data_IF_054317042758
#
_entry.id   IF_054317042758
#
_cell.length_a   1.000
_cell.length_b   1.000
_cell.length_c   1.000
_cell.angle_alpha   90.00
_cell.angle_beta   90.00
_cell.angle_gamma   90.00
#
_symmetry.space_group_name_H-M   'P 1'
#
loop_
_entity.id
_entity.type
_entity.pdbx_description
1 polymer ?
#
# COMPACT_ATOMS: atom_id res chain seq x y z
N UNK A 1 -0.61 -5.70 10.75
CA UNK A 1 -0.26 -4.23 11.34
C UNK A 1 0.76 -3.64 9.98
N UNK A 2 0.64 -2.85 9.77
CA UNK A 2 1.33 -2.40 8.69
C UNK A 2 1.28 -2.17 6.98
N UNK A 3 0.28 -2.61 6.37
CA UNK A 3 -0.68 -2.51 5.51
C UNK A 3 -0.98 -0.54 5.76
N UNK A 4 -1.11 -0.03 3.88
CA UNK A 4 -1.58 0.95 3.90
C UNK A 4 -2.93 0.91 4.18
N UNK A 5 -3.64 2.31 4.50
CA UNK A 5 -4.96 2.49 4.39
C UNK A 5 -5.38 4.17 3.94
N UNK A 6 -6.52 4.28 3.19
CA UNK A 6 -6.62 5.66 2.42
C UNK A 6 -7.52 6.10 4.36
N UNK A 7 -7.81 7.25 4.39
CA UNK A 7 -8.85 7.62 5.19
C UNK A 7 -10.02 7.20 5.12
N UNK A 8 -10.69 6.78 3.43
CA UNK A 8 -12.08 6.82 3.59
C UNK A 8 -12.11 4.78 4.35
N UNK A 9 -10.78 4.24 3.66
CA UNK A 9 -11.08 2.88 3.91
C UNK A 9 -11.08 2.99 5.44
N UNK A 10 -9.94 3.63 6.41
CA UNK A 10 -10.46 3.78 8.09
C UNK A 10 -11.68 4.17 8.34
N UNK A 11 -12.20 4.80 8.30
CA UNK A 11 -13.89 5.17 8.92
C UNK A 11 -14.74 4.11 7.81
N UNK A 12 -14.47 3.20 6.94
CA UNK A 12 -15.51 2.34 6.49
C UNK A 12 -15.08 1.39 7.15
N UNK A 13 -13.75 0.81 7.42
CA UNK A 13 -13.98 0.12 8.56
C UNK A 13 -13.98 0.35 10.42
N UNK A 14 -13.94 1.21 10.35
CA UNK A 14 -14.61 1.31 12.14
C UNK A 14 -15.77 1.49 12.31
N UNK A 15 -16.70 1.38 10.86
CA UNK A 15 -18.30 1.02 11.35
C UNK A 15 -18.71 1.90 11.73
N UNK A 16 -18.66 3.90 11.67
CA UNK A 16 -19.55 4.64 12.26
C UNK A 16 -20.85 4.72 11.93
N UNK A 17 -21.79 4.68 12.34
CA UNK A 17 -23.49 5.22 11.85
C UNK A 17 -23.29 6.12 10.57
N UNK A 18 -22.14 6.88 10.35
CA UNK A 18 -22.32 7.82 9.50
C UNK A 18 -20.50 8.19 9.70
N UNK A 19 -20.20 8.15 8.41
CA UNK A 19 -18.67 8.25 8.12
C UNK A 19 -18.55 9.92 8.16
N UNK A 20 -17.17 10.82 8.71
CA UNK A 20 -16.79 11.75 8.52
C UNK A 20 -16.84 12.04 7.16
N UNK A 21 -16.58 13.18 6.46
CA UNK A 21 -16.10 13.98 5.04
C UNK A 21 -14.24 13.42 5.58
N UNK A 22 -13.71 12.67 4.53
CA UNK A 22 -11.85 12.27 5.18
C UNK A 22 -11.42 13.60 4.65
N UNK A 23 -11.82 14.26 3.69
CA UNK A 23 -11.24 15.65 3.49
C UNK A 23 -10.98 16.97 4.37
N UNK A 24 -12.26 16.57 5.75
CA UNK A 24 -12.31 17.64 6.83
C UNK A 24 -11.51 17.01 7.86
N UNK A 25 -11.42 15.67 8.09
CA UNK A 25 -10.57 15.08 8.94
C UNK A 25 -9.02 15.45 9.16
N UNK A 26 -8.71 16.27 10.08
CA UNK A 26 -7.04 16.79 10.72
C UNK A 26 -6.61 15.27 10.47
N UNK A 27 -5.46 16.31 11.78
CA UNK A 27 -5.01 14.67 12.76
C UNK A 27 -5.53 13.77 13.47
N UNK A 28 -6.60 13.56 13.80
CA UNK A 28 -8.09 12.51 14.37
C UNK A 28 -9.37 12.84 14.58
N UNK A 29 -9.73 12.18 14.98
CA UNK A 29 -11.55 12.12 15.33
C UNK A 29 -12.02 11.43 16.14
N UNK A 30 -12.60 11.45 17.17
CA UNK A 30 -13.44 10.88 18.08
C UNK A 30 -14.59 10.12 17.33
N UNK A 31 -14.84 9.23 17.74
CA UNK A 31 -16.47 8.56 17.17
C UNK A 31 -17.19 9.16 17.93
N UNK A 32 -18.60 9.50 17.16
CA UNK A 32 -19.83 10.06 18.23
C UNK A 32 -20.18 8.77 19.66
N UNK A 33 -19.59 7.65 19.13
CA UNK A 33 -20.03 6.97 20.36
C UNK A 33 -18.78 6.55 21.81
N UNK A 34 -17.94 7.12 20.90
CA UNK A 34 -16.60 7.33 21.73
C UNK A 34 -15.88 6.09 22.01
N UNK A 35 -16.59 4.95 21.08
CA UNK A 35 -15.80 3.68 20.89
C UNK A 35 -14.46 3.98 20.46
N UNK A 36 -13.93 4.45 19.07
CA UNK A 36 -12.45 4.73 18.94
C UNK A 36 -12.39 6.26 18.01
N UNK A 37 -11.00 6.46 18.48
CA UNK A 37 -10.27 7.60 17.91
C UNK A 37 -9.20 7.30 17.01
N UNK A 38 -9.09 7.38 15.77
CA UNK A 38 -8.27 7.16 15.02
C UNK A 38 -7.38 8.58 14.94
N UNK A 39 -5.97 8.44 14.90
CA UNK A 39 -4.50 9.18 15.00
C UNK A 39 -4.40 9.17 13.40
N UNK A 40 -4.16 10.18 12.76
CA UNK A 40 -3.11 9.82 11.44
C UNK A 40 -2.37 11.48 11.66
N UNK A 41 -1.01 10.48 11.29
CA UNK A 41 -0.01 11.48 11.56
C UNK A 41 1.01 11.65 10.08
N UNK A 42 1.49 12.78 9.86
CA UNK A 42 2.18 12.67 8.82
C UNK A 42 3.75 13.13 9.27
N UNK A 43 4.49 12.24 9.07
CA UNK A 43 5.78 12.35 9.81
C UNK A 43 6.38 13.48 10.22
N UNK A 44 7.34 13.25 8.54
CA UNK A 44 8.42 14.43 8.14
C UNK A 44 7.29 15.39 7.52
N UNK A 45 6.95 16.92 8.06
CA UNK A 45 6.13 17.95 7.41
C UNK A 45 6.94 18.70 6.86
N UNK A 46 6.11 19.15 5.55
CA UNK A 46 7.05 19.93 4.73
C UNK A 46 7.52 21.04 5.51
N UNK A 47 8.39 22.13 5.20
CA UNK A 47 8.37 23.35 5.30
C UNK A 47 7.48 24.28 5.86
N UNK A 48 6.98 24.02 4.10
CA UNK A 48 5.74 24.97 3.66
C UNK A 48 4.28 24.68 4.77
N UNK A 49 4.47 24.05 5.09
CA UNK A 49 3.00 23.66 6.67
C UNK A 49 2.99 24.49 7.29
N UNK A 50 1.73 25.48 7.31
CA UNK A 50 1.21 26.41 8.87
C UNK A 50 2.03 26.04 9.83
N UNK A 51 2.18 26.89 10.48
CA UNK A 51 3.34 26.67 12.01
C UNK A 51 1.83 25.96 13.19
N UNK A 52 1.06 26.95 12.97
CA UNK A 52 0.05 25.89 14.04
C UNK A 52 -0.44 24.54 13.79
N UNK A 53 0.54 23.84 12.83
CA UNK A 53 0.38 22.36 12.15
C UNK A 53 1.61 21.16 12.50
N UNK A 54 2.90 22.48 12.47
CA UNK A 54 3.88 21.82 13.10
C UNK A 54 4.10 21.32 14.37
N UNK A 55 3.34 20.39 14.70
CA UNK A 55 3.54 19.76 16.48
C UNK A 55 4.95 18.96 15.95
N UNK A 56 5.18 18.29 17.30
CA UNK A 56 6.23 17.57 17.36
C UNK A 56 5.84 16.05 17.84
N UNK A 57 5.27 15.88 16.70
CA UNK A 57 4.78 14.18 17.06
C UNK A 57 5.72 13.24 16.36
N UNK A 58 6.37 12.15 17.18
CA UNK A 58 7.35 11.19 16.86
C UNK A 58 7.52 10.29 17.82
N UNK A 59 8.45 9.54 17.13
CA UNK A 59 8.49 8.10 17.74
C UNK A 59 9.87 8.64 18.65
N UNK A 60 9.17 8.24 20.33
CA UNK A 60 10.71 7.81 21.33
C UNK A 60 11.70 7.36 21.50
N UNK A 61 10.94 5.92 21.00
CA UNK A 61 11.20 4.59 20.71
C UNK A 61 10.55 3.50 19.93
N UNK A 62 10.93 2.68 19.70
CA UNK A 62 9.92 2.09 18.59
C UNK A 62 8.96 1.40 19.63
N UNK A 63 8.58 1.77 20.94
CA UNK A 63 7.54 1.23 21.10
C UNK A 63 6.55 2.35 21.73
N UNK A 64 7.35 3.46 21.81
CA UNK A 64 6.65 4.92 22.41
C UNK A 64 6.22 5.93 21.44
N UNK A 65 5.61 6.56 21.61
CA UNK A 65 5.03 7.63 20.18
C UNK A 65 4.66 8.67 21.25
N UNK A 66 4.58 9.91 21.02
CA UNK A 66 4.88 11.27 21.35
C UNK A 66 4.35 11.92 20.54
N UNK A 67 2.83 12.76 20.94
CA UNK A 67 1.88 12.91 19.99
C UNK A 67 1.04 14.43 20.69
N UNK A 68 1.01 15.24 19.53
CA UNK A 68 -0.18 16.84 20.19
C UNK A 68 -1.15 16.21 19.17
N UNK A 69 -2.22 16.85 20.44
CA UNK A 69 -3.82 17.25 20.10
C UNK A 69 -3.87 18.22 18.83
N UNK A 70 -4.44 18.58 18.35
CA UNK A 70 -5.13 20.35 17.23
C UNK A 70 -4.70 20.91 18.34
N UNK A 71 -4.61 22.30 17.43
CA UNK A 71 -4.54 23.51 17.87
C UNK A 71 -5.86 24.03 18.75
N UNK A 72 -5.61 25.18 19.90
CA UNK A 72 -6.39 25.21 20.67
C UNK A 72 -7.35 24.37 21.77
N UNK A 73 -6.67 22.85 21.96
CA UNK A 73 -6.47 22.12 23.29
C UNK A 73 -6.07 22.64 23.97
N UNK A 74 -7.15 21.91 25.34
CA UNK A 74 -6.76 22.08 26.60
C UNK A 74 -7.07 20.92 27.28
N UNK A 75 -6.74 20.71 28.25
CA UNK A 75 -6.61 18.83 29.13
C UNK A 75 -8.43 19.53 29.19
N UNK A 76 -9.16 20.18 29.44
CA UNK A 76 -10.70 20.17 29.54
C UNK A 76 -11.35 19.92 28.50
N UNK A 77 -10.67 19.76 26.78
CA UNK A 77 -11.20 19.78 25.77
C UNK A 77 -12.22 18.54 25.76
N UNK A 78 -12.80 18.33 25.04
CA UNK A 78 -14.04 16.75 25.08
C UNK A 78 -13.15 15.62 24.52
N UNK A 79 -13.16 16.37 23.08
CA UNK A 79 -11.92 15.04 22.36
C UNK A 79 -10.80 14.64 23.27
N UNK A 80 -9.72 15.55 24.07
CA UNK A 80 -8.65 15.16 25.03
C UNK A 80 -9.20 14.72 26.32
N UNK A 81 -11.17 15.04 26.66
CA UNK A 81 -11.21 14.15 27.44
C UNK A 81 -11.58 12.86 27.30
N UNK A 82 -12.16 12.94 25.91
CA UNK A 82 -11.88 11.17 25.35
C UNK A 82 -10.82 9.95 25.52
N UNK A 83 -9.94 10.64 25.14
CA UNK A 83 -8.28 10.42 25.17
C UNK A 83 -8.34 10.01 26.51
N UNK A 84 -8.14 10.66 27.46
CA UNK A 84 -7.79 11.01 29.36
C UNK A 84 -8.50 9.58 29.72
N UNK A 85 -9.60 9.65 29.36
CA UNK A 85 -10.64 8.41 29.70
C UNK A 85 -10.55 7.42 29.09
N UNK A 86 -9.83 6.85 28.41
CA UNK A 86 -9.78 5.80 27.12
C UNK A 86 -10.14 4.40 27.69
N UNK A 87 -9.56 4.28 29.50
CA UNK A 87 -10.29 3.10 29.86
C UNK A 87 -11.71 2.96 30.06
N UNK A 88 -12.60 3.61 29.66
CA UNK A 88 -14.15 3.53 29.33
C UNK A 88 -14.04 2.41 27.76
N UNK A 89 -13.19 2.15 27.47
CA UNK A 89 -13.53 1.36 26.02
C UNK A 89 -12.78 2.27 24.73
N UNK A 90 -12.36 2.91 24.77
CA UNK A 90 -11.94 3.87 23.73
C UNK A 90 -10.99 3.29 22.83
N UNK A 91 -10.57 2.64 21.66
CA UNK A 91 -9.93 2.47 20.91
C UNK A 91 -9.16 3.30 20.29
N UNK A 92 -7.55 3.46 19.94
CA UNK A 92 -7.24 4.54 19.39
C UNK A 92 -6.14 3.80 18.51
N UNK A 93 -6.40 3.49 17.23
CA UNK A 93 -5.65 2.89 16.25
C UNK A 93 -4.83 4.39 15.70
N UNK A 94 -3.66 4.44 15.30
CA UNK A 94 -2.67 4.94 15.12
C UNK A 94 -2.03 4.38 13.68
N UNK A 95 -2.01 5.98 12.29
CA UNK A 95 -1.72 5.37 11.23
C UNK A 95 -0.79 6.60 11.16
N UNK A 96 0.45 6.04 10.62
CA UNK A 96 1.81 7.45 10.09
C UNK A 96 1.63 6.87 8.69
N UNK A 97 2.19 8.53 8.07
CA UNK A 97 2.57 8.57 6.33
C UNK A 97 3.99 8.96 6.99
N UNK A 98 4.99 8.78 6.12
CA UNK A 98 6.32 9.45 6.35
C UNK A 98 6.37 10.73 5.44
N UNK A 99 5.93 11.07 4.43
CA UNK A 99 5.90 12.26 3.83
C UNK A 99 4.60 12.99 3.22
N UNK A 100 4.03 14.23 2.71
CA UNK A 100 2.86 13.83 2.00
C UNK A 100 2.37 13.93 0.70
N UNK A 101 3.65 13.43 0.38
CA UNK A 101 4.08 13.15 -1.46
C UNK A 101 4.04 11.90 -1.47
N UNK A 102 3.87 10.88 -0.47
CA UNK A 102 4.10 9.52 -1.05
C UNK A 102 2.55 8.90 -1.17
N UNK A 103 1.46 9.57 -1.47
CA UNK A 103 0.36 9.16 -1.69
C UNK A 103 -0.59 9.50 -1.02
N UNK A 104 -1.62 8.92 -0.84
CA UNK A 104 -3.46 9.30 0.15
C UNK A 104 -3.23 8.20 1.38
N UNK A 105 -2.40 7.60 1.33
CA UNK A 105 -2.46 6.30 2.49
C UNK A 105 -1.60 6.19 3.45
N UNK A 106 -1.99 5.95 4.41
CA UNK A 106 -0.82 5.47 5.61
C UNK A 106 -0.81 4.31 6.49
N UNK A 107 0.39 4.04 6.75
CA UNK A 107 0.61 3.06 7.66
C UNK A 107 -0.06 2.73 8.91
N UNK A 108 -0.73 1.50 8.90
CA UNK A 108 -1.16 1.14 10.08
C UNK A 108 -0.26 0.68 11.28
N UNK A 109 -0.24 1.49 12.25
CA UNK A 109 0.98 0.93 13.09
C UNK A 109 0.60 0.68 14.52
N UNK A 110 -0.83 0.00 14.54
CA UNK A 110 -1.01 -0.70 15.63
C UNK A 110 -2.29 0.46 16.29
N UNK A 111 -2.74 -0.22 17.29
CA UNK A 111 -3.21 0.19 18.62
C UNK A 111 -2.88 0.71 19.41
N UNK A 112 -2.96 2.16 20.38
CA UNK A 112 -1.87 2.28 21.01
C UNK A 112 -2.61 2.49 22.42
N UNK A 113 -2.36 2.88 23.53
CA UNK A 113 -2.67 2.97 24.60
C UNK A 113 -2.11 4.03 25.25
N UNK A 114 -2.58 5.80 26.06
CA UNK A 114 -2.06 6.74 26.24
C UNK A 114 -1.30 6.17 27.80
N UNK A 115 -0.36 6.82 28.24
CA UNK A 115 0.85 6.41 29.27
C UNK A 115 0.30 7.47 30.45
N UNK A 116 -0.48 7.24 31.04
CA UNK A 116 -1.04 7.24 31.91
C UNK A 116 0.04 9.03 33.30
N UNK A 117 -0.68 9.90 33.31
CA UNK A 117 0.43 10.93 33.51
C UNK A 117 1.38 11.55 32.76
N UNK A 118 1.67 11.40 31.44
CA UNK A 118 2.27 11.65 30.47
C UNK A 118 1.31 12.41 29.69
N UNK A 119 0.26 13.32 29.96
CA UNK A 119 -0.51 14.60 29.61
C UNK A 119 0.07 15.68 30.08
N UNK A 120 0.31 16.99 29.25
CA UNK A 120 1.02 18.05 29.06
C UNK A 120 0.25 19.15 28.67
N UNK A 121 -0.23 19.97 29.15
CA UNK A 121 -0.97 21.15 28.09
C UNK A 121 0.07 22.15 27.92
N UNK A 122 0.56 22.19 26.78
CA UNK A 122 1.84 23.57 26.30
C UNK A 122 1.24 24.32 24.86
N UNK A 123 1.89 25.22 24.74
CA UNK A 123 1.51 25.63 23.45
C UNK A 123 2.91 25.76 22.24
N UNK A 124 1.47 26.21 21.29
CA UNK A 124 2.97 26.05 19.67
C UNK A 124 2.56 27.65 19.22
N UNK A 125 3.55 28.05 18.43
CA UNK A 125 3.35 29.27 17.68
C UNK A 125 2.88 29.27 16.77
N UNK A 126 1.88 30.30 16.66
CA UNK A 126 1.08 30.17 15.05
C UNK A 126 1.29 30.89 13.92
N UNK A 127 0.83 31.18 13.10
CA UNK A 127 1.62 31.91 11.73
C UNK A 127 1.49 33.27 12.03
N UNK A 128 1.50 33.90 12.79
CA UNK A 128 1.26 35.42 13.24
C UNK A 128 2.21 35.61 14.27
N UNK A 129 2.81 34.51 14.62
CA UNK A 129 3.97 34.93 15.88
C UNK A 129 3.20 34.62 17.37
N UNK A 130 2.24 34.57 17.15
CA UNK A 130 1.10 34.21 18.80
C UNK A 130 1.29 32.64 19.03
N UNK A 131 0.29 32.71 20.37
CA UNK A 131 0.76 31.29 21.23
C UNK A 131 -0.62 30.54 21.37
N UNK A 132 -0.64 29.02 20.85
CA UNK A 132 -2.18 28.45 20.70
C UNK A 132 -1.82 27.17 21.42
N UNK A 133 -2.74 26.71 22.13
CA UNK A 133 -2.90 25.46 22.78
C UNK A 133 -2.56 24.36 22.78
N UNK A 134 -1.83 23.55 23.01
CA UNK A 134 -1.71 22.21 22.55
C UNK A 134 -1.85 21.41 24.00
N UNK A 135 -2.24 19.98 23.79
CA UNK A 135 -1.82 18.85 24.73
C UNK A 135 -0.77 17.65 23.88
N UNK A 136 0.05 17.40 24.85
CA UNK A 136 1.12 16.83 24.64
C UNK A 136 0.72 15.37 24.90
N UNK A 137 0.88 14.08 24.56
CA UNK A 137 0.39 12.89 25.32
C UNK A 137 1.62 11.69 24.61
N UNK A 138 1.97 11.37 25.29
CA UNK A 138 2.85 9.83 25.03
C UNK A 138 2.17 8.73 25.37
N UNK A 139 2.23 7.94 23.43
CA UNK A 139 1.57 6.76 23.70
C UNK A 139 2.41 5.94 23.90
N UNK A 140 1.78 4.09 24.66
CA UNK A 140 2.35 2.95 24.37
C UNK A 140 1.83 2.35 23.15
N UNK A 141 2.70 1.88 22.56
CA UNK A 141 2.05 1.12 21.20
C UNK A 141 1.88 -0.66 22.22
N UNK A 142 1.03 -1.07 21.79
CA UNK A 142 0.44 -2.52 21.96
C UNK A 142 1.48 -3.30 21.61
N UNK A 143 1.85 -3.32 20.06
CA UNK A 143 3.66 -4.21 19.81
C UNK A 143 4.12 -3.12 19.12
N UNK A 144 5.46 -3.07 19.79
CA UNK A 144 6.34 -2.87 19.35
C UNK A 144 6.60 -2.35 17.61
N UNK A 145 6.80 -1.18 16.83
CA UNK A 145 7.44 -1.13 15.95
C UNK A 145 8.61 -1.46 15.23
N UNK A 146 8.26 -2.39 14.12
CA UNK A 146 9.68 -3.21 13.58
C UNK A 146 10.49 -1.73 13.70
N UNK A 147 11.78 -2.19 13.81
CA UNK A 147 12.91 -1.71 13.70
C UNK A 147 13.29 -0.93 12.47
N UNK A 148 12.55 -1.78 11.20
CA UNK A 148 13.01 -1.30 9.91
C UNK A 148 12.52 -0.29 9.52
N UNK A 149 10.83 -0.81 9.85
CA UNK A 149 9.66 0.18 10.25
C UNK A 149 10.07 2.08 10.51
N UNK A 150 10.80 1.81 11.66
CA UNK A 150 10.84 2.71 12.73
C UNK A 150 12.29 3.22 12.14
N UNK A 151 12.92 2.57 11.67
CA UNK A 151 14.42 3.08 11.07
C UNK A 151 13.89 4.52 9.78
N UNK A 152 13.19 3.40 9.05
CA UNK A 152 12.54 4.30 7.64
C UNK A 152 11.94 5.64 8.12
N UNK A 153 10.89 5.51 8.89
CA UNK A 153 9.95 6.74 9.14
C UNK A 153 11.28 7.58 10.39
N UNK A 154 12.18 7.31 10.97
CA UNK A 154 12.66 8.11 11.63
C UNK A 154 14.03 8.32 10.96
N UNK A 155 14.53 7.57 9.99
CA UNK A 155 15.58 8.50 8.94
C UNK A 155 15.49 9.71 8.58
N UNK A 156 16.44 10.74 8.74
CA UNK A 156 16.52 12.11 7.93
C UNK A 156 16.80 11.78 6.41
N UNK A 157 16.29 12.80 6.07
CA UNK A 157 16.82 12.76 4.64
C UNK A 157 17.69 13.01 3.85
N UNK A 158 18.92 12.91 4.75
CA UNK A 158 20.35 12.87 4.07
C UNK A 158 20.71 12.01 4.77
N UNK A 159 21.28 10.64 4.21
CA UNK A 159 22.60 10.37 4.16
C UNK A 159 22.71 9.12 3.17
N UNK A 160 22.57 9.08 1.90
CA UNK A 160 23.12 8.17 1.23
C UNK A 160 24.65 8.51 1.17
N UNK A 161 25.48 7.25 2.16
CA UNK A 161 26.10 6.55 2.39
C UNK A 161 26.86 5.57 3.71
N UNK A 162 27.00 4.80 3.77
CA UNK A 162 27.77 3.84 4.43
C UNK A 162 27.24 2.47 4.07
N UNK A 163 27.81 1.68 3.57
CA UNK A 163 28.14 0.04 3.33
C UNK A 163 28.53 -0.57 4.69
N UNK A 164 28.16 -1.15 5.62
CA UNK A 164 28.76 -3.11 6.07
C UNK A 164 27.85 -3.65 5.47
N UNK A 165 27.61 -5.24 5.43
CA UNK A 165 27.59 -6.73 5.51
C UNK A 165 27.53 -6.45 6.79
N UNK A 166 26.58 -7.75 7.34
CA UNK A 166 26.22 -9.11 7.49
C UNK A 166 25.21 -9.88 7.90
N UNK A 167 24.35 -10.26 7.20
CA UNK A 167 23.86 -11.44 7.72
C UNK A 167 23.46 -12.23 8.73
N UNK A 168 21.96 -12.46 9.17
CA UNK A 168 21.07 -13.27 8.00
C UNK A 168 19.86 -13.83 9.48
N UNK A 169 18.64 -13.47 8.74
CA UNK A 169 17.89 -14.39 9.07
C UNK A 169 15.98 -13.50 9.29
N UNK A 170 15.46 -13.84 8.31
CA UNK A 170 13.57 -13.67 8.50
C UNK A 170 12.90 -12.09 7.78
N UNK A 171 13.56 -12.09 6.89
CA UNK A 171 12.66 -11.57 5.71
C UNK A 171 11.50 -9.91 6.13
N UNK A 172 12.42 -8.59 6.03
CA UNK A 172 11.06 -8.10 5.82
C UNK A 172 11.92 -6.96 4.39
N UNK A 173 10.52 -7.28 3.79
CA UNK A 173 10.34 -6.92 2.60
C UNK A 173 10.90 -5.62 1.96
N UNK A 174 12.11 -5.59 1.73
CA UNK A 174 12.96 -4.94 1.04
C UNK A 174 12.55 -4.71 -0.68
N UNK A 175 11.85 -3.70 -1.11
CA UNK A 175 11.68 -3.98 -2.61
C UNK A 175 13.14 -4.11 -3.25
N UNK A 176 13.06 -5.44 -4.17
CA UNK A 176 14.26 -5.70 -4.97
C UNK A 176 14.29 -4.52 -5.73
N UNK A 177 14.02 -3.11 -6.05
CA UNK A 177 14.20 -1.94 -7.23
C UNK A 177 13.96 -0.70 -5.77
N UNK A 178 14.23 0.29 -6.98
CA UNK A 178 14.51 1.61 -5.92
C UNK A 178 13.00 2.45 -6.68
N UNK A 179 12.10 3.13 -6.07
CA UNK A 179 11.34 3.60 -6.80
C UNK A 179 12.17 5.02 -7.02
N UNK A 180 11.95 5.79 -8.31
CA UNK A 180 12.60 6.65 -8.67
C UNK A 180 12.06 8.07 -8.20
N UNK A 181 12.56 9.03 -7.94
CA UNK A 181 12.04 10.27 -7.58
C UNK A 181 11.88 11.03 -9.45
N UNK A 182 11.03 12.32 -9.36
CA UNK A 182 10.25 12.74 -10.89
C UNK A 182 11.58 13.21 -11.69
N UNK A 183 12.42 13.85 -11.15
CA UNK A 183 13.71 14.04 -11.50
C UNK A 183 15.01 12.97 -12.06
N UNK A 184 14.50 12.13 -11.87
CA UNK A 184 15.61 11.07 -12.19
C UNK A 184 15.14 10.08 -13.15
N UNK A 185 13.94 10.29 -13.50
CA UNK A 185 13.20 9.30 -14.41
C UNK A 185 13.43 9.67 -15.49
N UNK A 186 14.27 8.58 -16.32
CA UNK A 186 14.33 8.39 -17.89
C UNK A 186 13.60 7.17 -18.50
N UNK A 187 12.28 7.50 -19.11
CA UNK A 187 11.35 6.66 -18.80
C UNK A 187 12.04 5.33 -20.23
N UNK A 188 12.13 4.09 -19.47
CA UNK A 188 12.76 2.63 -19.96
C UNK A 188 14.21 2.74 -20.62
N UNK A 189 14.93 3.96 -20.27
CA UNK A 189 16.23 4.08 -20.14
C UNK A 189 16.93 3.69 -18.76
N UNK A 190 16.32 4.18 -17.63
CA UNK A 190 17.09 3.63 -16.33
C UNK A 190 15.79 2.96 -15.55
N UNK A 191 14.17 3.14 -15.69
CA UNK A 191 13.49 2.59 -15.33
C UNK A 191 12.97 2.23 -16.07
N UNK A 192 11.57 1.51 -15.41
CA UNK A 192 10.30 0.78 -15.92
C UNK A 192 8.86 0.99 -15.04
N UNK A 193 7.74 0.68 -15.26
CA UNK A 193 6.67 1.63 -15.19
C UNK A 193 6.39 0.28 -13.87
N UNK A 194 6.00 0.47 -12.54
CA UNK A 194 5.14 -0.10 -11.53
C UNK A 194 3.68 0.11 -11.22
N UNK A 195 3.31 -1.51 -11.75
CA UNK A 195 1.23 -0.84 -11.80
C UNK A 195 1.23 -1.76 -10.32
N UNK A 196 0.39 -1.46 -9.56
CA UNK A 196 -0.73 -1.69 -8.57
C UNK A 196 -2.26 -2.21 -9.09
N UNK A 197 -1.90 -3.13 -9.39
CA UNK A 197 -3.30 -4.25 -9.91
C UNK A 197 -4.47 -3.90 -9.03
N UNK A 198 -4.35 -3.57 -8.05
CA UNK A 198 -5.34 -3.00 -7.08
C UNK A 198 -6.41 -2.21 -7.26
N UNK A 199 -5.80 -0.89 -7.86
CA UNK A 199 -5.84 0.11 -7.68
C UNK A 199 -6.17 0.36 -9.25
N UNK A 200 -5.94 0.20 -10.38
CA UNK A 200 -6.15 0.17 -11.59
C UNK A 200 -7.38 -0.41 -12.32
N UNK A 201 -8.16 -0.99 -11.21
CA UNK A 201 -9.67 -1.49 -11.60
C UNK A 201 -11.32 -0.41 -11.98
N UNK A 202 -10.32 0.32 -12.48
CA UNK A 202 -11.02 1.71 -13.41
C UNK A 202 -10.35 2.32 -14.59
N UNK A 203 -9.43 2.34 -14.89
CA UNK A 203 -8.44 2.85 -15.77
C UNK A 203 -7.06 2.21 -16.16
N UNK A 204 -7.08 0.89 -17.08
CA UNK A 204 -6.37 0.14 -17.92
C UNK A 204 -6.56 -0.07 -19.45
N UNK A 205 -7.67 0.59 -19.83
CA UNK A 205 -8.27 1.06 -21.18
C UNK A 205 -7.00 1.84 -21.94
N UNK A 206 -6.16 1.48 -22.51
CA UNK A 206 -4.99 2.57 -22.71
C UNK A 206 -4.01 2.57 -21.80
N UNK A 207 -2.17 2.14 -22.19
CA UNK A 207 -1.39 2.26 -21.23
C UNK A 207 -1.31 3.94 -21.64
N UNK A 208 -1.84 4.78 -20.89
CA UNK A 208 -1.37 6.04 -20.39
C UNK A 208 -0.30 5.90 -19.50
N UNK A 209 0.63 6.39 -19.65
CA UNK A 209 1.64 6.98 -18.45
C UNK A 209 0.82 8.14 -17.92
N UNK A 210 0.17 7.78 -17.07
CA UNK A 210 -0.35 8.95 -16.10
C UNK A 210 0.60 9.69 -15.32
N UNK A 211 0.46 11.10 -14.85
CA UNK A 211 1.32 11.57 -13.73
C UNK A 211 1.58 10.89 -12.51
N UNK A 212 0.61 9.50 -12.13
CA UNK A 212 0.67 8.79 -10.62
C UNK A 212 1.03 7.73 -11.10
N UNK A 213 1.93 7.28 -12.28
CA UNK A 213 2.82 6.01 -12.11
C UNK A 213 3.95 5.88 -11.75
N UNK A 214 4.25 5.41 -10.60
CA UNK A 214 5.56 5.09 -9.86
C UNK A 214 6.19 4.36 -11.12
N UNK A 215 7.85 4.64 -11.04
CA UNK A 215 8.89 4.34 -11.99
C UNK A 215 10.18 3.69 -11.29
N UNK A 216 10.15 2.28 -11.47
CA UNK A 216 11.28 1.47 -10.74
C UNK A 216 12.89 1.65 -11.31
N UNK A 217 13.87 1.91 -10.68
CA UNK A 217 15.07 1.20 -10.85
C UNK A 217 15.66 -0.09 -10.31
N UNK A 218 16.00 -0.80 -11.08
CA UNK A 218 16.45 -2.43 -10.47
C UNK A 218 17.96 -2.12 -9.97
N UNK A 219 18.00 -2.71 -8.61
CA UNK A 219 19.08 -2.99 -8.15
C UNK A 219 20.84 -3.82 -8.61
N UNK A 220 20.28 -4.07 -9.79
CA UNK A 220 20.93 -5.08 -10.80
C UNK A 220 21.10 -4.49 -11.80
N UNK A 221 22.09 -4.77 -12.78
CA UNK A 221 22.38 -4.84 -14.60
C UNK A 221 21.10 -5.46 -15.07
N UNK A 222 20.00 -4.40 -15.61
CA UNK A 222 19.10 -4.23 -16.00
C UNK A 222 18.82 -3.62 -17.54
N UNK A 223 18.55 -4.55 -18.54
CA UNK A 223 18.27 -3.51 -20.04
C UNK A 223 16.73 -2.91 -20.24
N UNK A 224 16.52 -1.95 -19.69
CA UNK A 224 14.89 -1.20 -19.39
C UNK A 224 14.70 -0.92 -21.04
N UNK A 225 13.40 -1.65 -20.98
CA UNK A 225 12.99 -1.31 -22.63
C UNK A 225 10.88 -1.09 -22.67
N UNK A 226 10.19 -0.84 -23.14
CA UNK A 226 8.91 -0.36 -23.09
C UNK A 226 8.02 -1.52 -22.90
N UNK A 227 8.40 -2.36 -23.19
CA UNK A 227 8.25 -3.71 -23.05
C UNK A 227 7.79 -4.96 -21.70
N UNK A 228 8.70 -4.00 -20.36
CA UNK A 228 8.77 -4.53 -19.25
C UNK A 228 8.15 -3.52 -18.14
N UNK A 229 7.53 -4.42 -17.13
CA UNK A 229 6.69 -3.81 -16.32
C UNK A 229 6.62 -4.37 -14.92
N UNK A 230 6.91 -3.80 -13.56
CA UNK A 230 6.50 -4.47 -12.44
C UNK A 230 5.04 -4.64 -12.14
N UNK A 231 4.65 -5.26 -11.30
CA UNK A 231 3.62 -5.56 -10.47
C UNK A 231 3.33 -6.66 -8.99
N UNK A 232 3.23 -5.75 -8.18
CA UNK A 232 3.06 -7.04 -7.02
C UNK A 232 1.65 -8.49 -6.99
N UNK A 233 2.17 -9.38 -6.99
CA UNK A 233 1.38 -10.83 -6.99
C UNK A 233 0.80 -10.83 -5.98
N UNK A 234 -0.29 -11.07 -5.48
CA UNK A 234 -1.39 -11.29 -4.45
C UNK A 234 -2.06 -12.68 -4.72
N UNK A 235 -2.02 -12.90 -3.26
CA UNK A 235 -3.00 -14.79 -3.28
C UNK A 235 -1.72 -15.91 -4.11
N UNK A 236 -2.68 -16.83 -3.41
CA UNK A 236 -2.24 -18.39 -3.30
C UNK A 236 -2.41 -18.94 -4.49
N UNK A 237 -3.64 -18.39 -5.59
CA UNK A 237 -3.84 -19.21 -6.59
C UNK A 237 -1.70 -19.98 -7.76
N UNK A 238 -1.36 -19.62 -7.28
CA UNK A 238 0.18 -19.66 -8.25
C UNK A 238 1.34 -19.87 -7.04
N UNK A 239 0.89 -19.96 -6.08
CA UNK A 239 2.49 -20.21 -4.68
C UNK A 239 3.35 -21.50 -4.60
N UNK A 240 2.61 -22.17 -5.95
CA UNK A 240 4.30 -23.04 -6.20
C UNK A 240 5.18 -22.46 -6.92
N UNK A 241 5.19 -21.52 -7.88
CA UNK A 241 6.04 -20.44 -8.32
C UNK A 241 6.14 -19.31 -7.75
N UNK A 242 4.96 -18.67 -8.26
CA UNK A 242 4.56 -17.27 -7.06
C UNK A 242 4.04 -16.91 -6.02
N UNK A 243 4.88 -16.75 -4.79
CA UNK A 243 4.57 -16.71 -3.56
C UNK A 243 3.76 -15.64 -3.20
N UNK A 244 2.72 -15.51 -2.70
CA UNK A 244 1.82 -14.25 -2.05
C UNK A 244 2.37 -13.23 -1.70
N UNK A 245 2.33 -12.01 -2.52
CA UNK A 245 2.97 -10.51 -2.43
C UNK A 245 4.27 -10.60 -2.70
N UNK A 246 4.68 -11.08 -3.67
CA UNK A 246 5.74 -11.24 -4.58
C UNK A 246 5.67 -10.17 -5.49
N UNK A 247 6.41 -9.38 -5.76
CA UNK A 247 6.77 -8.23 -6.71
C UNK A 247 7.43 -9.07 -8.42
N UNK A 248 6.61 -8.98 -9.03
CA UNK A 248 6.96 -9.77 -10.44
C UNK A 248 7.07 -8.84 -11.59
N UNK A 249 8.33 -9.32 -12.68
CA UNK A 249 8.48 -8.81 -13.63
C UNK A 249 7.85 -9.27 -14.84
N UNK A 250 7.43 -8.50 -15.32
CA UNK A 250 6.48 -8.99 -16.49
C UNK A 250 6.76 -8.36 -18.08
N UNK A 251 6.90 -8.71 -18.79
CA UNK A 251 6.92 -8.52 -19.94
C UNK A 251 5.69 -8.28 -20.92
N UNK A 252 5.44 -7.71 -21.21
CA UNK A 252 4.11 -6.99 -22.11
C UNK A 252 4.15 -8.40 -23.60
N UNK A 253 2.77 -8.68 -23.95
CA UNK A 253 2.10 -9.47 -24.97
C UNK A 253 2.67 -8.73 -25.80
N UNK A 254 3.23 -9.52 -26.69
CA UNK A 254 3.68 -9.17 -28.45
C UNK A 254 3.33 -9.56 -29.15
N UNK A 255 2.15 -10.67 -28.97
CA UNK A 255 1.33 -11.78 -29.68
C UNK A 255 2.85 -12.97 -29.57
N UNK A 256 1.99 -14.00 -30.81
CA UNK A 256 2.63 -15.04 -30.37
C UNK A 256 2.09 -16.65 -29.55
N UNK A 257 2.84 -17.61 -29.27
CA UNK A 257 2.26 -18.41 -28.35
C UNK A 257 3.14 -18.16 -26.93
N UNK A 258 1.13 -18.53 -26.16
CA UNK A 258 1.33 -18.27 -24.64
C UNK A 258 1.10 -19.71 -24.24
N UNK A 259 0.84 -20.83 -24.84
CA UNK A 259 0.34 -21.74 -24.16
C UNK A 259 2.40 -22.17 -23.59
N UNK A 260 1.58 -22.78 -22.25
CA UNK A 260 2.47 -22.71 -21.26
C UNK A 260 3.77 -22.01 -20.23
N UNK A 261 2.68 -20.61 -20.56
CA UNK A 261 3.50 -19.39 -19.97
C UNK A 261 2.21 -19.17 -18.89
N UNK A 262 3.03 -18.42 -17.86
CA UNK A 262 2.46 -17.53 -17.14
C UNK A 262 2.25 -16.65 -17.70
N UNK A 263 0.85 -16.06 -17.13
CA UNK A 263 0.30 -14.27 -17.76
C UNK A 263 -0.56 -13.36 -16.83
N UNK A 264 -0.34 -12.74 -16.82
CA UNK A 264 -1.35 -11.58 -16.43
C UNK A 264 -2.53 -11.57 -17.32
N UNK A 265 -3.53 -11.79 -17.10
CA UNK A 265 -4.32 -11.69 -18.10
C UNK A 265 -5.95 -10.67 -17.33
N UNK A 266 -6.64 -10.63 -18.26
CA UNK A 266 -7.90 -9.42 -17.66
C UNK A 266 -8.84 -9.86 -18.69
N UNK A 267 -10.16 -9.95 -17.68
CA UNK A 267 -11.16 -10.39 -18.59
C UNK A 267 -12.31 -10.03 -17.56
N UNK A 268 -13.47 -9.51 -18.02
CA UNK A 268 -15.04 -8.73 -17.03
C UNK A 268 -15.70 -10.29 -16.47
N UNK A 269 -15.59 -11.15 -16.60
CA UNK A 269 -15.90 -11.78 -16.37
C UNK A 269 -15.16 -12.98 -14.96
N UNK A 270 -13.53 -13.07 -14.75
CA UNK A 270 -13.26 -13.39 -14.11
C UNK A 270 -13.55 -12.83 -12.63
N UNK A 271 -14.03 -13.59 -11.97
CA UNK A 271 -13.93 -13.23 -10.40
C UNK A 271 -12.98 -14.18 -10.11
N UNK A 272 -11.42 -13.63 -9.79
CA UNK A 272 -10.50 -14.21 -8.68
C UNK A 272 -10.97 -13.55 -7.25
N UNK A 273 -10.94 -14.11 -6.42
CA UNK A 273 -11.21 -13.97 -5.35
C UNK A 273 -9.93 -13.25 -4.23
N UNK A 274 -8.66 -13.21 -4.96
CA UNK A 274 -7.68 -12.63 -4.44
C UNK A 274 -7.66 -11.35 -5.15
N UNK A 275 -8.14 -11.07 -6.84
CA UNK A 275 -8.40 -9.91 -7.66
C UNK A 275 -9.20 -9.67 -7.51
N UNK A 276 -9.47 -7.65 -6.96
CA UNK A 276 -10.92 -7.21 -7.34
C UNK A 276 -10.38 -6.28 -8.75
N UNK A 277 -11.47 -6.93 -9.76
CA UNK A 277 -11.60 -5.98 -10.75
C UNK A 277 -10.83 -7.03 -11.65
N UNK A 278 -11.23 -8.29 -12.22
CA UNK A 278 -11.04 -9.05 -13.55
C UNK A 278 -10.04 -9.30 -13.93
N UNK A 279 -9.25 -9.22 -13.16
CA UNK A 279 -7.70 -9.95 -12.96
C UNK A 279 -7.24 -10.98 -12.83
N UNK A 280 -6.05 -11.79 -13.37
CA UNK A 280 -5.35 -12.44 -12.68
C UNK A 280 -4.59 -13.20 -13.17
N UNK A 281 -3.43 -13.86 -12.49
CA UNK A 281 -2.04 -14.68 -12.95
C UNK A 281 -2.53 -16.18 -13.59
N UNK A 282 -2.24 -16.84 -14.25
CA UNK A 282 -2.55 -18.06 -13.93
C UNK A 282 -1.29 -19.02 -15.29
N UNK A 283 -1.01 -20.14 -15.11
CA UNK A 283 -0.73 -20.74 -16.55
C UNK A 283 -1.35 -20.75 -17.83
N UNK A 284 -1.02 -20.74 -18.57
CA UNK A 284 -2.21 -20.42 -20.27
C UNK A 284 -2.04 -21.41 -20.58
N UNK A 285 -3.18 -22.06 -21.24
CA UNK A 285 -3.02 -23.57 -22.01
C UNK A 285 -3.77 -23.35 -23.05
N UNK A 286 -3.76 -23.38 -24.42
CA UNK A 286 -4.55 -23.33 -25.55
C UNK A 286 -4.92 -24.97 -25.65
N UNK A 287 -6.19 -25.73 -25.54
CA UNK A 287 -6.40 -26.68 -26.84
C UNK A 287 -7.18 -26.22 -27.87
N UNK A 288 -6.80 -26.92 -29.05
CA UNK A 288 -8.08 -26.63 -29.90
C UNK A 288 -8.35 -28.24 -29.96
N UNK A 289 -9.42 -28.45 -30.52
CA UNK A 289 -10.64 -29.63 -30.61
C UNK A 289 -10.74 -29.58 -32.18
N UNK A 290 -10.44 -30.92 -32.66
CA UNK A 290 -11.00 -31.33 -34.31
C UNK A 290 -11.66 -31.72 -34.25
N UNK A 291 -12.87 -31.70 -34.80
CA UNK A 291 -14.00 -32.39 -35.03
C UNK A 291 -13.92 -33.12 -36.48
N UNK A 292 -13.91 -34.34 -36.72
CA UNK A 292 -14.29 -35.24 -38.30
C UNK A 292 -14.72 -34.38 -39.58
N UNK A 293 -15.61 -33.22 -39.43
CA UNK A 293 -16.11 -32.71 -39.89
C UNK A 293 -16.57 -31.54 -40.13
N UNK A 294 -16.25 -30.54 -39.02
CA UNK A 294 -16.45 -28.97 -39.15
C UNK A 294 -15.30 -28.29 -38.34
N UNK A 295 -15.58 -27.06 -38.04
CA UNK A 295 -14.43 -25.78 -37.40
C UNK A 295 -13.87 -26.52 -36.08
N UNK A 296 -12.00 -26.17 -35.89
CA UNK A 296 -11.96 -26.48 -35.03
C UNK A 296 -12.29 -25.61 -33.59
N UNK A 297 -12.66 -25.53 -32.61
CA UNK A 297 -12.65 -24.83 -31.43
C UNK A 297 -11.55 -24.75 -30.46
N UNK A 298 -11.27 -23.54 -30.48
CA UNK A 298 -10.57 -23.40 -29.48
C UNK A 298 -10.72 -23.05 -28.15
N UNK A 299 -10.12 -23.87 -26.99
CA UNK A 299 -10.43 -23.21 -25.44
C UNK A 299 -8.92 -22.68 -25.13
N UNK A 300 -9.27 -21.68 -24.00
CA UNK A 300 -7.81 -21.24 -23.37
C UNK A 300 -8.26 -21.83 -22.11
N UNK A 301 -7.50 -22.46 -21.31
CA UNK A 301 -7.34 -23.12 -19.61
C UNK A 301 -6.26 -21.99 -19.04
N UNK A 302 -6.88 -21.11 -17.91
CA UNK A 302 -5.71 -20.87 -16.89
C UNK A 302 -5.93 -21.52 -15.66
N UNK A 303 -4.52 -22.04 -15.46
CA UNK A 303 -4.49 -23.23 -14.27
C UNK A 303 -3.64 -22.59 -13.75
N UNK A 304 -4.56 -22.64 -12.22
CA UNK A 304 -3.76 -22.38 -11.26
C UNK A 304 -2.65 -23.55 -10.81
N UNK A 305 -1.38 -22.85 -9.97
CA UNK A 305 -0.42 -23.76 -9.72
C UNK A 305 0.01 -23.22 -8.15
N UNK A 306 -1.25 -23.81 -7.38
CA UNK A 306 -1.36 -23.67 -5.88
C UNK A 306 -0.93 -25.01 -5.41
N UNK A 307 -0.81 -24.96 -4.05
CA UNK A 307 -0.66 -25.91 -2.96
C UNK A 307 -1.70 -26.19 -2.71
N UNK A 308 -3.04 -25.09 -2.56
CA UNK A 308 -4.38 -25.48 -2.32
C UNK A 308 -4.57 -26.16 -3.45
N UNK A 309 -5.85 -27.01 -3.48
CA UNK A 309 -6.40 -27.95 -4.30
C UNK A 309 -7.88 -26.91 -5.01
N UNK A 310 -8.19 -26.12 -3.94
CA UNK A 310 -9.41 -25.41 -3.96
C UNK A 310 -9.51 -24.45 -5.16
N UNK A 311 -8.24 -23.89 -5.62
CA UNK A 311 -8.20 -23.29 -6.75
C UNK A 311 -8.25 -24.28 -7.94
N UNK A 312 -9.60 -23.91 -9.08
CA UNK A 312 -10.17 -24.20 -10.38
C UNK A 312 -9.27 -23.67 -11.31
N UNK A 313 -9.43 -24.70 -12.32
CA UNK A 313 -8.97 -24.09 -13.93
C UNK A 313 -10.45 -23.18 -14.14
N UNK A 314 -9.58 -21.81 -14.77
CA UNK A 314 -10.90 -20.70 -14.89
C UNK A 314 -10.46 -21.44 -16.97
N UNK A 315 -12.37 -22.01 -17.23
CA UNK A 315 -12.27 -22.37 -18.58
C UNK A 315 -12.65 -21.38 -19.47
N UNK A 316 -11.85 -20.78 -20.88
CA UNK A 316 -12.57 -20.20 -21.40
C UNK A 316 -13.06 -20.73 -22.88
N UNK A 317 -14.40 -21.08 -23.19
CA UNK A 317 -14.56 -21.05 -24.77
C UNK A 317 -14.60 -20.25 -25.45
N UNK A 318 -14.87 -20.75 -27.15
CA UNK A 318 -14.56 -19.86 -27.95
C UNK A 318 -15.86 -18.49 -27.59
N UNK A 319 -16.96 -18.22 -27.56
CA UNK A 319 -17.87 -17.69 -26.87
C UNK A 319 -16.80 -16.51 -26.23
N UNK A 320 -16.41 -17.05 -24.79
CA UNK A 320 -16.02 -16.42 -23.98
C UNK A 320 -14.35 -15.72 -24.26
N UNK A 321 -13.99 -16.06 -25.24
CA UNK A 321 -12.87 -15.24 -25.94
C UNK A 321 -12.42 -13.76 -25.90
N UNK A 322 -13.80 -13.30 -26.49
CA UNK A 322 -13.73 -11.69 -26.85
C UNK A 322 -13.91 -10.82 -25.22
N UNK A 323 -13.23 -10.33 -25.43
CA UNK A 323 -12.76 -9.63 -24.24
C UNK A 323 -11.39 -9.71 -23.02
N UNK A 324 -10.68 -10.99 -23.19
CA UNK A 324 -9.57 -11.85 -23.15
C UNK A 324 -8.49 -10.86 -23.54
N UNK A 325 -7.80 -10.08 -22.89
CA UNK A 325 -6.61 -9.48 -22.79
C UNK A 325 -5.21 -9.91 -22.32
N UNK A 326 -4.27 -10.44 -22.58
CA UNK A 326 -3.24 -10.56 -22.09
C UNK A 326 -2.34 -9.69 -21.69
N UNK A 327 -1.98 -9.26 -20.75
CA UNK A 327 -1.42 -7.56 -20.21
C UNK A 327 0.04 -7.91 -20.73
N UNK A 328 0.32 -9.37 -19.70
CA UNK A 328 1.90 -9.31 -19.36
C UNK A 328 2.55 -11.18 -19.51
N UNK A 329 3.46 -11.25 -19.93
CA UNK A 329 4.03 -12.72 -19.69
C UNK A 329 5.00 -12.55 -18.38
N UNK A 330 4.60 -13.23 -17.78
CA UNK A 330 5.73 -13.61 -16.20
C UNK A 330 6.60 -13.85 -16.56
N UNK A 331 7.91 -12.91 -16.22
CA UNK A 331 8.99 -13.07 -16.65
C UNK A 331 10.16 -14.30 -15.16
N UNK A 332 10.08 -13.15 -14.03
CA UNK A 332 10.45 -14.06 -13.00
C UNK A 332 10.04 -13.01 -11.32
N UNK A 333 10.02 -13.88 -10.52
CA UNK A 333 9.91 -12.91 -9.14
C UNK A 333 10.92 -12.51 -8.60
N UNK A 334 10.80 -11.08 -8.33
CA UNK A 334 11.82 -9.91 -7.73
C UNK A 334 12.20 -10.78 -6.41
N UNK A 335 13.17 -10.93 -5.76
CA UNK A 335 13.99 -11.28 -4.71
C UNK A 335 14.84 -10.37 -4.32
#
# INVERSE_FOLDING_TARGET
>A
MYRKYSRKDVFRILNWASNPNPQTVGGYIVSPDKSNCPIFVNYHKEESISNTTKYEDGFINNSEFEWMSKSKRTLKSPDVQAIINYKSGLRIPLFIKKHNDEGTEFYFMGDVTPIDGSFEQTTISDDNGGQVSVVKVKFLLNSPVEDSLYNYLTSKSNDESSTDKLDTTREFNIKPFNILPIERIKPFINCIPLYNVRASAGHFSEMQISSETEWIEFNKPFKYAQDYFVCEVVGDSMNKIIPSNSWCLFKKDSGGTRAGKIVLVRHADIQDPDYAAGYTVKLYESKKVVEEDSWSHTSIILKPQSLNSEFQNIILKEEDLDGLKVEGIFIEVLN
#
